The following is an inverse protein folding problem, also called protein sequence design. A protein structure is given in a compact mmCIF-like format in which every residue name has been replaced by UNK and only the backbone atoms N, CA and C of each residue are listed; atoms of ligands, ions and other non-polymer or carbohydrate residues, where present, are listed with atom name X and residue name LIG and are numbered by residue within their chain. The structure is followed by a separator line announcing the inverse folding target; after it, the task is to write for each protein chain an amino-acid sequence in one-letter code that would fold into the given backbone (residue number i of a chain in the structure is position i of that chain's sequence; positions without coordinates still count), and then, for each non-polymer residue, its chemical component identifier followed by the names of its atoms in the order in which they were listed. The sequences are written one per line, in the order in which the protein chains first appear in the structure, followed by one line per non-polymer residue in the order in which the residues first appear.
data_IF_610131434995
#
_entry.id   IF_610131434995
#
_cell.length_a   1.000
_cell.length_b   1.000
_cell.length_c   1.000
_cell.angle_alpha   90.00
_cell.angle_beta   90.00
_cell.angle_gamma   90.00
#
_symmetry.space_group_name_H-M   'P 1'
#
loop_
_entity.id
_entity.type
_entity.pdbx_description
1 polymer ?
#
# COMPACT_ATOMS: atom_id res chain seq x y z
N UNK A 1 30.10 -1.67 11.62
CA UNK A 1 29.29 -2.21 11.21
C UNK A 1 27.52 -2.13 11.70
N UNK A 2 27.73 -1.62 12.76
CA UNK A 2 26.35 -1.96 14.22
C UNK A 2 26.24 -0.95 14.74
N UNK A 3 26.27 0.19 14.50
CA UNK A 3 26.06 1.68 14.66
C UNK A 3 25.19 2.03 13.64
N UNK A 4 25.19 1.78 12.43
CA UNK A 4 24.35 2.17 11.31
C UNK A 4 22.87 1.81 11.81
N UNK A 5 22.86 0.60 12.40
CA UNK A 5 21.25 0.05 12.32
C UNK A 5 20.56 0.92 13.32
N UNK A 6 20.87 0.90 14.05
CA UNK A 6 20.67 1.75 15.50
C UNK A 6 19.76 3.43 15.15
N UNK A 7 20.89 4.71 14.52
CA UNK A 7 20.11 5.36 13.79
C UNK A 7 19.23 5.21 12.78
N UNK A 8 18.92 4.50 12.25
CA UNK A 8 18.30 4.20 11.21
C UNK A 8 16.50 3.41 11.60
N UNK A 9 16.57 3.14 13.06
CA UNK A 9 15.54 2.57 13.55
C UNK A 9 14.75 3.00 14.19
N UNK A 10 15.04 4.53 14.86
CA UNK A 10 14.24 6.03 15.44
C UNK A 10 13.28 6.52 13.88
N UNK A 11 13.79 6.53 12.80
CA UNK A 11 13.68 6.55 12.06
C UNK A 11 12.18 6.55 11.33
N UNK A 12 11.84 5.02 11.63
CA UNK A 12 11.10 3.77 11.18
C UNK A 12 9.73 3.87 12.27
N UNK A 13 10.24 4.17 13.27
CA UNK A 13 9.08 4.55 14.45
C UNK A 13 8.67 5.74 14.27
N UNK A 14 9.25 6.63 13.64
CA UNK A 14 8.74 7.83 13.70
C UNK A 14 7.85 8.12 12.37
N UNK A 15 8.11 7.30 11.24
CA UNK A 15 7.40 7.25 10.19
C UNK A 15 6.23 6.90 10.36
N UNK A 16 5.87 5.60 10.96
CA UNK A 16 4.86 5.05 11.41
C UNK A 16 4.38 5.93 12.12
N UNK A 17 4.60 6.39 13.46
CA UNK A 17 3.95 7.38 13.65
C UNK A 17 2.92 8.78 13.30
N UNK A 18 3.51 8.98 12.37
CA UNK A 18 3.30 10.04 11.35
C UNK A 18 2.05 9.49 10.16
N UNK A 19 2.45 8.16 9.84
CA UNK A 19 1.78 7.63 9.14
C UNK A 19 0.10 7.51 9.84
N UNK A 20 0.51 6.83 11.27
CA UNK A 20 -0.52 6.97 11.82
C UNK A 20 -1.67 7.87 12.19
N UNK A 21 -0.60 8.74 12.29
CA UNK A 21 -1.92 10.31 12.52
C UNK A 21 -2.36 10.73 11.26
N UNK A 22 -1.68 10.56 10.44
CA UNK A 22 -2.39 11.10 9.19
C UNK A 22 -3.49 9.95 8.96
N UNK A 23 -3.22 8.47 8.80
CA UNK A 23 -4.58 8.26 8.89
C UNK A 23 -5.69 8.29 10.15
N UNK A 24 -5.55 8.59 11.50
CA UNK A 24 -6.33 9.70 12.05
C UNK A 24 -7.38 10.76 11.53
N UNK A 25 -6.37 11.63 10.42
CA UNK A 25 -7.10 12.95 10.19
C UNK A 25 -7.69 12.35 8.76
N UNK A 26 -7.06 11.79 8.31
CA UNK A 26 -7.72 11.37 6.86
C UNK A 26 -9.35 10.79 7.08
N UNK A 27 -9.67 9.96 7.78
CA UNK A 27 -10.50 9.09 8.03
C UNK A 27 -11.86 9.84 8.43
N UNK A 28 -11.85 11.42 9.14
CA UNK A 28 -12.97 12.33 9.51
C UNK A 28 -12.92 13.38 8.09
N UNK A 29 -12.35 13.42 7.61
CA UNK A 29 -11.73 14.03 6.49
C UNK A 29 -12.46 13.62 5.20
N UNK A 30 -12.75 12.18 4.97
CA UNK A 30 -12.99 11.33 4.26
C UNK A 30 -14.60 11.27 4.35
N UNK A 31 -15.19 11.27 5.62
CA UNK A 31 -16.58 11.53 5.86
C UNK A 31 -17.07 13.27 5.52
N UNK A 32 -16.89 13.72 5.71
CA UNK A 32 -16.84 14.92 5.46
C UNK A 32 -17.34 15.83 3.62
N UNK A 33 -16.55 14.52 3.02
CA UNK A 33 -16.67 14.63 1.56
C UNK A 33 -17.30 13.19 0.69
N UNK A 34 -18.30 13.32 2.15
CA UNK A 34 -19.63 12.24 1.46
C UNK A 34 -19.24 11.25 1.07
N UNK A 35 -18.12 10.52 1.27
CA UNK A 35 -17.26 9.15 1.08
C UNK A 35 -17.31 8.29 2.25
N UNK A 36 -18.26 6.77 2.38
CA UNK A 36 -17.96 6.31 3.41
C UNK A 36 -16.73 5.09 3.36
N UNK A 37 -16.06 5.67 3.81
CA UNK A 37 -14.59 4.24 3.62
C UNK A 37 -12.84 5.49 4.17
N UNK A 38 -12.10 4.84 4.77
CA UNK A 38 -11.07 5.06 5.47
C UNK A 38 -10.02 5.25 4.12
N UNK A 39 -8.34 4.97 4.83
CA UNK A 39 -7.50 5.19 3.70
C UNK A 39 -8.08 3.61 2.87
N UNK A 40 -7.48 3.88 1.43
CA UNK A 40 -7.55 2.83 0.56
C UNK A 40 -6.80 3.34 -0.63
N UNK A 41 -6.15 2.39 -1.61
CA UNK A 41 -5.31 2.79 -2.23
C UNK A 41 -6.07 2.28 -3.87
N UNK A 42 -6.43 1.10 -3.50
CA UNK A 42 -7.00 0.41 -4.84
C UNK A 42 -8.63 1.28 -5.83
N UNK A 43 -9.19 1.35 -4.80
CA UNK A 43 -10.82 2.12 -5.29
C UNK A 43 -9.92 3.20 -6.07
N UNK A 44 -9.27 4.01 -5.67
CA UNK A 44 -8.87 5.47 -6.19
C UNK A 44 -7.96 4.96 -6.76
N UNK A 45 -6.88 4.15 -7.20
CA UNK A 45 -6.35 3.99 -8.65
C UNK A 45 -6.76 3.72 -9.58
N UNK A 46 -8.08 2.84 -9.58
CA UNK A 46 -9.12 2.31 -10.16
C UNK A 46 -10.09 3.17 -10.78
N UNK A 47 -10.23 4.62 -10.30
CA UNK A 47 -10.77 5.72 -10.75
C UNK A 47 -9.96 6.51 -11.03
N UNK A 48 -8.92 6.78 -10.81
CA UNK A 48 -7.60 7.05 -11.80
C UNK A 48 -7.29 6.62 -13.20
N UNK A 49 -7.49 5.42 -12.92
CA UNK A 49 -7.35 4.56 -14.64
C UNK A 49 -8.54 4.79 -15.48
N UNK A 50 -9.63 4.99 -14.52
CA UNK A 50 -10.89 4.91 -15.67
C UNK A 50 -11.11 6.67 -15.64
N UNK A 51 -10.49 7.56 -15.11
CA UNK A 51 -9.91 8.84 -15.72
C UNK A 51 -9.95 8.89 -16.51
N UNK A 52 -8.44 8.71 -16.38
CA UNK A 52 -7.60 8.29 -17.63
C UNK A 52 -8.09 7.55 -19.11
N UNK A 53 -9.01 7.10 -18.84
CA UNK A 53 -9.79 6.38 -20.40
C UNK A 53 -11.09 6.98 -20.93
N UNK A 54 -11.67 7.22 -19.26
CA UNK A 54 -13.33 8.26 -19.96
C UNK A 54 -13.15 9.25 -19.94
N UNK A 55 -12.34 10.21 -19.73
CA UNK A 55 -12.30 11.35 -19.06
C UNK A 55 -12.81 11.66 -18.60
N UNK A 56 -14.05 11.15 -17.58
CA UNK A 56 -15.24 11.75 -16.82
C UNK A 56 -14.33 12.18 -15.14
N UNK A 57 -14.24 13.54 -15.22
CA UNK A 57 -14.00 14.29 -14.30
C UNK A 57 -14.63 13.78 -12.26
N UNK A 58 -15.70 13.23 -12.52
CA UNK A 58 -16.82 12.82 -11.70
C UNK A 58 -16.09 11.36 -10.83
N UNK A 59 -14.52 10.65 -11.40
CA UNK A 59 -13.62 10.13 -10.80
C UNK A 59 -13.41 10.34 -9.88
N UNK A 60 -12.79 11.90 -10.44
CA UNK A 60 -11.80 12.42 -8.79
C UNK A 60 -12.28 12.79 -7.69
N UNK A 61 -12.15 12.25 -7.44
CA UNK A 61 -12.29 12.05 -5.24
C UNK A 61 -11.29 12.20 -5.07
N UNK A 62 -11.15 12.69 -3.43
CA UNK A 62 -10.35 12.72 -2.70
C UNK A 62 -9.15 11.23 -2.91
N UNK A 63 -9.34 10.61 -2.92
CA UNK A 63 -8.66 9.37 -2.80
C UNK A 63 -7.70 9.39 -4.26
N UNK A 64 -8.08 9.50 -5.06
CA UNK A 64 -7.08 10.06 -6.34
C UNK A 64 -5.82 11.35 -5.83
N UNK A 65 -6.60 12.17 -5.46
CA UNK A 65 -5.18 13.14 -4.69
C UNK A 65 -4.18 12.12 -3.33
N UNK A 66 -4.81 11.68 -2.72
CA UNK A 66 -4.26 10.92 -1.73
C UNK A 66 -3.15 10.11 -2.78
N UNK A 67 -3.37 9.24 -3.52
CA UNK A 67 -2.59 7.94 -4.26
C UNK A 67 -1.66 9.24 -5.08
N UNK A 68 -2.25 10.42 -5.88
CA UNK A 68 -1.23 11.18 -6.53
C UNK A 68 0.39 12.24 -5.16
N UNK A 69 -0.38 12.23 -4.27
CA UNK A 69 0.30 12.36 -2.95
C UNK A 69 1.14 11.29 -2.30
N UNK A 70 0.96 10.02 -2.47
CA UNK A 70 1.92 9.30 -2.24
C UNK A 70 3.00 9.39 -2.69
N UNK A 71 2.87 9.04 -4.78
CA UNK A 71 4.08 8.89 -5.69
C UNK A 71 4.72 10.25 -5.64
N UNK A 72 4.16 11.60 -5.54
CA UNK A 72 5.22 12.73 -5.27
C UNK A 72 5.86 12.93 -4.19
N UNK A 73 5.02 12.49 -3.00
CA UNK A 73 5.49 12.20 -1.48
C UNK A 73 6.78 11.03 -1.47
N UNK A 74 6.53 10.26 -2.14
CA UNK A 74 7.58 8.52 -2.24
C UNK A 74 9.23 9.70 -3.21
N UNK A 75 8.63 9.95 -4.59
CA UNK A 75 9.77 10.59 -4.91
C UNK A 75 10.59 11.67 -4.47
N UNK A 76 9.79 12.55 -3.46
CA UNK A 76 10.89 13.98 -2.85
C UNK A 76 11.49 13.22 -1.97
N UNK A 77 11.16 11.84 -0.85
CA UNK A 77 11.79 11.39 -0.13
C UNK A 77 12.45 10.38 -0.21
N UNK A 78 12.57 9.73 -1.73
CA UNK A 78 13.91 9.03 -2.27
C UNK A 78 15.08 9.90 -2.84
N UNK A 79 14.60 10.88 -3.21
CA UNK A 79 15.60 12.00 -3.96
C UNK A 79 16.44 12.92 -2.57
N UNK A 80 15.89 13.33 -1.62
CA UNK A 80 15.98 13.92 -0.71
C UNK A 80 17.25 12.83 0.10
N UNK A 81 16.80 11.61 0.45
CA UNK A 81 17.88 10.87 0.55
C UNK A 81 18.83 10.50 -0.07
N UNK A 82 18.85 10.80 -1.14
CA UNK A 82 19.97 10.23 -1.99
C UNK A 82 19.79 8.64 -2.39
N UNK A 83 19.06 8.30 -2.21
CA UNK A 83 18.50 6.72 -2.43
C UNK A 83 18.10 6.30 -4.20
N UNK A 84 17.66 7.28 -4.42
CA UNK A 84 16.96 7.60 -6.23
C UNK A 84 18.07 6.83 -7.04
N UNK A 85 17.92 5.39 -7.16
CA UNK A 85 18.23 4.96 -8.61
C UNK A 85 17.82 4.51 -9.79
N UNK A 86 17.72 4.81 -10.82
CA UNK A 86 16.91 4.05 -11.77
C UNK A 86 17.38 2.56 -12.22
N UNK A 87 16.27 1.79 -11.57
CA UNK A 87 16.82 0.58 -12.43
C UNK A 87 15.57 -0.03 -12.86
N UNK A 88 15.68 -0.72 -13.81
CA UNK A 88 15.10 -1.37 -14.54
C UNK A 88 15.15 -2.92 -14.34
N UNK A 89 13.96 -2.99 -14.09
CA UNK A 89 14.30 -4.87 -13.51
C UNK A 89 14.55 -5.82 -14.67
N UNK A 90 15.37 -7.46 -14.34
CA UNK A 90 15.31 -8.20 -15.26
C UNK A 90 13.58 -8.98 -15.55
N UNK A 91 14.01 -9.27 -16.73
CA UNK A 91 12.16 -9.71 -17.52
C UNK A 91 12.09 -10.94 -16.53
N UNK A 92 12.58 -11.60 -15.78
CA UNK A 92 12.22 -12.55 -14.84
C UNK A 92 11.37 -11.96 -13.62
N UNK A 93 11.88 -10.87 -12.95
CA UNK A 93 11.52 -10.02 -12.66
C UNK A 93 10.37 -9.17 -12.84
N UNK A 94 10.16 -9.02 -13.70
CA UNK A 94 8.58 -8.08 -13.96
C UNK A 94 7.97 -9.54 -14.61
N UNK A 95 8.24 -10.48 -15.13
CA UNK A 95 6.78 -11.08 -15.03
C UNK A 95 6.10 -11.97 -13.64
N UNK A 96 7.03 -11.93 -12.38
CA UNK A 96 6.95 -12.15 -11.42
C UNK A 96 6.41 -11.19 -10.54
N UNK A 97 6.43 -10.37 -10.97
CA UNK A 97 5.93 -8.41 -10.25
C UNK A 97 4.68 -8.97 -10.62
N UNK A 98 4.36 -8.70 -12.05
CA UNK A 98 3.13 -8.83 -13.02
C UNK A 98 1.89 -9.82 -12.54
N UNK A 99 2.60 -11.20 -11.92
CA UNK A 99 1.73 -11.95 -12.00
C UNK A 99 1.34 -11.40 -10.41
N UNK A 100 2.48 -11.68 -9.48
CA UNK A 100 1.88 -10.86 -8.26
C UNK A 100 0.82 -9.72 -7.99
N UNK A 101 1.36 -8.79 -8.23
CA UNK A 101 -0.38 -7.80 -9.02
C UNK A 101 -1.52 -8.10 -9.40
N UNK A 102 -1.35 -9.00 -10.26
CA UNK A 102 -2.61 -10.16 -10.70
C UNK A 102 -3.27 -10.73 -9.67
N UNK A 103 -2.32 -11.19 -9.20
CA UNK A 103 -3.07 -12.22 -7.36
C UNK A 103 -3.57 -11.37 -6.37
N UNK A 104 -2.58 -10.07 -6.31
CA UNK A 104 -3.07 -9.08 -5.07
C UNK A 104 -4.36 -8.72 -5.64
N UNK A 105 -4.69 -8.15 -7.02
CA UNK A 105 -5.71 -7.85 -6.99
C UNK A 105 -7.14 -8.41 -7.40
N UNK A 106 -7.12 -9.43 -7.64
CA UNK A 106 -7.82 -10.48 -7.45
C UNK A 106 -8.22 -10.42 -5.80
N UNK A 107 -7.51 -11.05 -5.13
CA UNK A 107 -7.45 -10.79 -3.99
C UNK A 107 -8.62 -9.50 -3.17
N UNK A 108 -7.61 -8.65 -3.29
CA UNK A 108 -8.26 -7.29 -3.06
C UNK A 108 -9.76 -6.96 -3.23
N UNK A 109 -10.35 -7.59 -4.64
CA UNK A 109 -11.16 -7.58 -5.10
C UNK A 109 -12.46 -8.43 -4.34
N UNK A 110 -11.94 -10.03 -4.01
CA UNK A 110 -12.85 -10.48 -3.60
C UNK A 110 -12.36 -10.27 -1.50
N UNK A 111 -11.77 -9.43 -1.48
CA UNK A 111 -11.77 -9.03 0.25
C UNK A 111 -12.58 -7.98 0.25
N UNK A 112 -13.25 -7.09 -0.53
CA UNK A 112 -13.86 -5.98 -0.71
C UNK A 112 -12.69 -4.61 -0.16
N UNK A 113 -11.49 -4.56 -0.60
CA UNK A 113 -10.47 -3.61 0.17
C UNK A 113 -9.28 -4.01 0.28
N UNK A 114 -8.23 -3.39 -0.09
CA UNK A 114 -6.67 -3.85 -0.28
C UNK A 114 -6.61 -3.69 1.18
N UNK A 115 -4.94 -4.50 1.82
CA UNK A 115 -4.45 -4.58 2.86
C UNK A 115 -4.33 -2.82 3.95
N UNK A 116 -4.13 -1.79 3.32
CA UNK A 116 -4.52 -0.89 3.85
C UNK A 116 -5.42 -0.47 4.31
N UNK A 117 -6.93 -0.70 3.56
CA UNK A 117 -8.17 -0.46 3.98
C UNK A 117 -8.51 -1.24 4.85
N UNK A 118 -8.37 -2.72 4.45
CA UNK A 118 -8.65 -3.87 5.63
C UNK A 118 -7.97 -4.25 6.68
N UNK A 119 -6.66 -3.82 6.57
CA UNK A 119 -5.66 -4.11 7.63
C UNK A 119 -5.26 -3.35 8.24
N UNK A 120 -5.12 -1.62 8.23
CA UNK A 120 -4.89 -0.33 8.89
C UNK A 120 -6.32 0.08 9.35
N UNK A 121 -6.84 0.40 7.82
CA UNK A 121 -8.22 1.82 8.39
C UNK A 121 -9.12 0.77 9.19
N UNK A 122 -9.39 -0.28 9.06
CA UNK A 122 -10.47 -1.22 9.34
C UNK A 122 -10.57 -1.82 11.05
N UNK A 123 -8.79 -2.23 11.14
CA UNK A 123 -8.58 -2.06 12.20
C UNK A 123 -8.21 -1.38 13.50
N UNK A 124 -7.84 -0.25 12.83
CA UNK A 124 -8.07 1.58 13.50
C UNK A 124 -9.22 1.33 14.10
N UNK A 125 -10.61 1.28 12.95
CA UNK A 125 -12.20 1.85 13.70
C UNK A 125 -12.53 0.12 14.10
N UNK A 126 -12.05 -0.85 15.19
CA UNK A 126 -12.35 -1.90 15.68
C UNK A 126 -13.67 -2.32 14.85
N UNK A 127 -13.57 -3.04 13.26
CA UNK A 127 -14.33 -3.62 12.64
C UNK A 127 -13.61 -5.15 12.71
N UNK A 128 -14.51 -6.23 12.96
CA UNK A 128 -14.40 -6.96 12.95
C UNK A 128 -13.65 -8.26 11.62
N UNK A 129 -14.37 -7.06 10.33
CA UNK A 129 -13.75 -7.44 9.64
C UNK A 129 -12.19 -7.02 9.14
N UNK A 130 -11.51 -5.91 10.17
CA UNK A 130 -10.18 -5.96 10.20
C UNK A 130 -9.44 -6.76 10.66
N UNK A 131 -10.00 -7.10 12.27
CA UNK A 131 -9.36 -7.79 13.06
C UNK A 131 -8.87 -10.04 12.43
N UNK A 132 -9.61 -9.46 11.16
CA UNK A 132 -9.74 -10.95 11.02
C UNK A 132 -8.80 -11.14 9.42
N UNK A 133 -9.15 -9.91 8.56
CA UNK A 133 -8.64 -9.41 7.39
C UNK A 133 -6.60 -9.99 7.76
N UNK A 134 -6.27 -9.22 8.86
CA UNK A 134 -4.98 -8.82 9.22
C UNK A 134 -4.03 -10.05 9.35
N UNK A 135 -4.76 -10.84 10.51
CA UNK A 135 -3.93 -11.90 10.88
C UNK A 135 -4.10 -13.27 8.87
N UNK A 136 -5.23 -12.83 8.48
CA UNK A 136 -4.91 -14.22 7.21
C UNK A 136 -4.03 -13.03 6.04
N UNK A 137 -4.60 -11.96 6.17
CA UNK A 137 -3.20 -11.25 5.50
C UNK A 137 -1.46 -11.69 5.75
N UNK A 138 -1.40 -11.13 6.83
CA UNK A 138 0.34 -11.93 7.17
C UNK A 138 1.04 -13.53 7.26
N UNK A 139 -0.63 -14.55 7.57
CA UNK A 139 -0.42 -15.86 6.87
C UNK A 139 0.01 -15.79 5.21
N UNK A 140 -0.82 -15.34 4.57
CA UNK A 140 -0.50 -15.15 3.34
C UNK A 140 0.71 -14.60 2.72
N UNK A 141 1.07 -13.50 3.29
CA UNK A 141 2.36 -13.16 3.06
C UNK A 141 3.41 -14.05 3.37
N UNK A 142 3.45 -14.16 4.52
CA UNK A 142 4.75 -15.03 5.57
C UNK A 142 4.59 -16.88 4.38
N UNK A 143 3.44 -17.22 3.83
CA UNK A 143 3.34 -18.46 3.28
C UNK A 143 4.40 -18.18 1.94
N UNK A 144 3.52 -17.04 1.12
CA UNK A 144 4.26 -16.35 0.07
C UNK A 144 5.37 -16.50 -0.17
N UNK A 145 5.81 -15.64 0.58
CA UNK A 145 7.62 -15.41 0.74
C UNK A 145 8.33 -16.92 1.74
N UNK A 146 7.61 -17.51 2.41
CA UNK A 146 8.44 -18.71 2.68
C UNK A 146 8.68 -19.54 1.35
N UNK A 147 7.74 -20.00 0.40
CA UNK A 147 7.26 -20.55 -1.16
C UNK A 147 8.43 -19.97 -2.25
N UNK A 148 8.51 -18.61 -2.30
CA UNK A 148 8.99 -18.21 -3.14
C UNK A 148 10.33 -17.78 -2.55
N UNK A 149 11.00 -17.57 -1.45
CA UNK A 149 12.59 -17.14 -0.66
C UNK A 149 13.33 -18.69 -0.37
N UNK A 150 12.21 -19.59 0.36
CA UNK A 150 13.33 -20.56 1.05
C UNK A 150 13.36 -21.95 0.14
N UNK A 151 12.55 -21.96 -0.96
CA UNK A 151 12.90 -22.93 -1.82
C UNK A 151 14.36 -23.40 -2.34
N UNK A 152 14.89 -23.79 -1.46
CA UNK A 152 16.40 -24.23 -2.06
C UNK A 152 16.56 -24.53 -3.21
N UNK A 153 17.94 -23.57 -3.92
CA UNK A 153 18.44 -24.45 -5.20
C UNK A 153 19.16 -25.30 -5.32
N UNK A 154 17.83 -26.56 -5.57
CA UNK A 154 18.17 -27.81 -5.60
C UNK A 154 19.31 -27.71 -7.06
N UNK A 155 20.57 -27.38 -7.20
CA UNK A 155 21.54 -27.56 -7.77
C UNK A 155 22.72 -27.69 -7.24
#
# INVERSE_FOLDING_TARGET
MRHYLFEKTYHKYFAGLLIGLVALIAWPASQLTGRVGGLGITTPSAHLISYIITGDSKQLGWGVFLVLGIFIGSFLAAKGSQEFRWRLPDLPTIAKSTLGGIFMGIGASWAGGCTIGNGLTATAIFSSKGWIALPVTILGVWTASHIIFVKPNKN
#
